data_IF_975189790190
#
_entry.id   IF_975189790190
#
_cell.length_a   1.000
_cell.length_b   1.000
_cell.length_c   1.000
_cell.angle_alpha   90.00
_cell.angle_beta   90.00
_cell.angle_gamma   90.00
#
_symmetry.space_group_name_H-M   'P 1'
#
loop_
_entity.id
_entity.type
_entity.pdbx_description
1 polymer ?
#
# COMPACT_ATOMS: atom_id res chain seq x y z
N UNK A 1 -27.83 4.39 -18.35
CA UNK A 1 -27.08 4.74 -17.17
C UNK A 1 -27.33 3.33 -15.94
N UNK A 2 -25.98 3.15 -15.94
CA UNK A 2 -26.54 1.59 -14.67
C UNK A 2 -26.33 2.26 -13.82
N UNK A 3 -26.88 2.46 -12.66
CA UNK A 3 -26.92 3.01 -11.48
C UNK A 3 -26.27 1.89 -10.69
N UNK A 4 -25.02 2.05 -10.13
CA UNK A 4 -23.80 1.49 -9.13
C UNK A 4 -24.92 1.36 -8.21
N UNK A 5 -25.08 1.01 -7.66
CA UNK A 5 -25.61 0.88 -5.71
C UNK A 5 -24.40 0.33 -5.21
N UNK A 6 -23.25 1.22 -4.60
CA UNK A 6 -22.22 0.61 -3.71
C UNK A 6 -23.20 0.27 -2.26
N UNK A 7 -23.51 -0.99 -1.63
CA UNK A 7 -23.30 -1.56 -0.46
C UNK A 7 -22.70 -0.62 -0.09
N UNK A 8 -23.31 0.10 1.02
CA UNK A 8 -22.90 0.52 2.23
C UNK A 8 -21.70 -0.44 3.48
N UNK A 9 -20.37 -0.54 2.77
CA UNK A 9 -19.49 -1.71 3.69
C UNK A 9 -18.92 -0.48 4.36
N UNK A 10 -19.51 -1.01 5.46
CA UNK A 10 -18.64 -0.19 6.88
C UNK A 10 -17.46 -1.41 7.52
N UNK A 11 -16.51 -1.07 6.86
CA UNK A 11 -15.08 -2.11 6.99
C UNK A 11 -14.50 -1.21 8.61
N UNK A 12 -14.32 -1.56 9.81
CA UNK A 12 -13.85 -0.93 11.03
C UNK A 12 -12.69 -1.89 11.33
N UNK A 13 -11.73 -0.91 11.27
CA UNK A 13 -10.48 -2.27 11.97
C UNK A 13 -10.48 -1.86 14.11
N UNK A 14 -10.62 -3.08 14.50
CA UNK A 14 -11.09 -3.37 15.77
C UNK A 14 -9.96 -4.01 16.06
N UNK A 15 -9.59 -3.86 17.62
CA UNK A 15 -8.83 -4.66 17.92
C UNK A 15 -8.93 -6.09 17.89
N UNK A 16 -9.65 -7.24 17.35
CA UNK A 16 -9.81 -8.21 16.83
C UNK A 16 -9.20 -8.49 15.74
N UNK A 17 -8.51 -7.52 14.81
CA UNK A 17 -8.16 -7.80 13.63
C UNK A 17 -6.81 -7.73 13.93
N UNK A 18 -5.91 -8.78 13.40
CA UNK A 18 -4.48 -9.00 13.52
C UNK A 18 -3.56 -8.17 12.55
N UNK A 19 -3.51 -6.93 13.25
CA UNK A 19 -3.14 -5.79 12.05
C UNK A 19 -1.58 -5.85 13.02
N UNK A 20 -0.58 -6.64 12.44
CA UNK A 20 0.37 -6.42 13.41
C UNK A 20 1.59 -6.84 12.53
N UNK A 21 2.54 -5.94 12.62
CA UNK A 21 3.38 -5.99 11.66
C UNK A 21 4.44 -6.91 11.50
N UNK A 22 5.00 -8.41 11.64
CA UNK A 22 5.13 -9.17 11.43
C UNK A 22 4.18 -10.26 10.61
N UNK A 23 3.26 -10.18 10.77
CA UNK A 23 2.11 -10.96 9.98
C UNK A 23 1.51 -10.15 8.43
N UNK A 24 1.86 -8.76 8.59
CA UNK A 24 1.79 -7.99 7.34
C UNK A 24 3.00 -8.47 6.15
N UNK A 25 4.25 -8.37 7.03
CA UNK A 25 5.72 -8.46 6.57
C UNK A 25 5.52 -9.94 5.68
N UNK A 26 5.46 -10.80 6.66
CA UNK A 26 5.17 -12.50 6.15
C UNK A 26 4.67 -11.73 5.10
N UNK A 27 3.12 -11.39 4.74
CA UNK A 27 2.53 -11.28 3.27
C UNK A 27 2.97 -11.11 2.22
N UNK A 28 3.71 -9.89 2.46
CA UNK A 28 4.26 -8.94 1.27
C UNK A 28 5.31 -9.81 0.75
N UNK A 29 6.30 -10.33 1.63
CA UNK A 29 7.24 -10.90 1.37
C UNK A 29 7.00 -12.60 0.29
N UNK A 30 5.95 -12.76 0.94
CA UNK A 30 5.45 -13.92 -0.11
C UNK A 30 5.05 -13.57 -1.69
N UNK A 31 3.79 -12.53 -1.46
CA UNK A 31 3.62 -11.67 -2.25
C UNK A 31 4.49 -11.22 -3.59
N UNK A 32 5.52 -10.27 -2.94
CA UNK A 32 6.73 -10.16 -3.95
C UNK A 32 7.42 -10.65 -4.63
N UNK A 33 7.40 -12.48 -4.45
CA UNK A 33 7.94 -13.53 -5.02
C UNK A 33 7.27 -12.91 -6.71
N UNK A 34 5.92 -12.49 -6.84
CA UNK A 34 5.35 -13.11 -7.88
C UNK A 34 4.45 -11.53 -8.09
N UNK A 35 4.29 -10.65 -7.50
CA UNK A 35 3.57 -9.43 -7.60
C UNK A 35 4.13 -8.12 -7.65
N UNK A 36 3.61 -6.91 -7.92
CA UNK A 36 4.61 -5.94 -7.77
C UNK A 36 4.91 -4.90 -6.14
N UNK A 37 5.55 -3.96 -6.26
CA UNK A 37 5.23 -3.41 -4.87
C UNK A 37 4.23 -2.92 -4.48
N UNK A 38 3.24 -2.23 -5.29
CA UNK A 38 2.00 -1.43 -5.28
C UNK A 38 0.95 -2.73 -4.49
N UNK A 39 0.65 -3.79 -5.23
CA UNK A 39 0.08 -4.95 -5.14
C UNK A 39 0.05 -5.53 -3.97
N UNK A 40 1.88 -6.22 -3.89
CA UNK A 40 2.39 -6.62 -2.73
C UNK A 40 2.04 -5.80 -1.11
N UNK A 41 1.87 -4.79 -1.38
CA UNK A 41 1.56 -3.56 0.09
C UNK A 41 0.12 -3.65 0.06
N UNK A 42 -0.72 -3.80 -0.66
CA UNK A 42 -2.03 -3.16 -0.14
C UNK A 42 -2.47 -4.51 -0.07
N UNK A 43 -2.59 -5.80 -0.61
CA UNK A 43 -2.92 -7.20 0.04
C UNK A 43 -1.88 -7.57 0.59
N UNK A 44 -1.22 -7.05 1.64
CA UNK A 44 -0.68 -7.75 2.74
C UNK A 44 -1.14 -7.04 3.99
N UNK A 45 -1.60 -5.97 3.30
CA UNK A 45 -2.03 -4.77 4.69
C UNK A 45 -3.68 -5.53 4.46
N UNK A 46 -4.82 -5.59 3.32
CA UNK A 46 -5.64 -5.84 3.55
C UNK A 46 -5.69 -7.29 3.77
N UNK A 47 -5.38 -8.01 3.42
CA UNK A 47 -5.69 -9.71 3.71
C UNK A 47 -5.12 -10.00 5.36
N UNK A 48 -5.02 -9.36 6.11
CA UNK A 48 -4.11 -9.33 7.59
C UNK A 48 -6.16 -9.31 8.06
N UNK A 49 -6.30 -8.43 7.97
CA UNK A 49 -7.50 -7.78 8.83
C UNK A 49 -9.15 -8.68 7.67
N UNK A 50 -8.59 -9.51 6.73
CA UNK A 50 -9.72 -10.02 6.47
C UNK A 50 -10.43 -9.17 5.75
N UNK A 51 -10.36 -8.32 4.64
CA UNK A 51 -10.97 -7.54 4.39
C UNK A 51 -12.13 -8.32 3.28
N UNK A 52 -13.41 -7.76 2.92
CA UNK A 52 -14.66 -8.43 1.79
C UNK A 52 -13.87 -8.51 0.33
N UNK A 53 -13.43 -7.54 -0.19
CA UNK A 53 -13.21 -7.43 -1.38
C UNK A 53 -11.94 -8.97 -2.02
N UNK A 54 -11.91 -8.78 -3.08
CA UNK A 54 -11.49 -10.37 -3.87
C UNK A 54 -10.05 -9.76 -4.04
N UNK A 55 -8.86 -10.72 -3.57
CA UNK A 55 -7.53 -10.65 -4.37
C UNK A 55 -7.67 -10.07 -5.15
N UNK A 56 -8.31 -10.90 -6.38
CA UNK A 56 -7.85 -10.05 -8.19
C UNK A 56 -8.73 -8.81 -7.89
N UNK A 57 -9.63 -8.41 -7.16
CA UNK A 57 -9.82 -6.73 -7.38
C UNK A 57 -8.36 -6.01 -6.88
N UNK A 58 -8.53 -6.53 -5.44
CA UNK A 58 -7.43 -6.00 -5.03
C UNK A 58 -6.03 -5.63 -5.51
N UNK A 59 -5.71 -6.81 -5.96
CA UNK A 59 -4.44 -6.65 -7.37
C UNK A 59 -5.01 -5.57 -8.70
N UNK A 60 -5.78 -5.54 -9.11
CA UNK A 60 -6.09 -4.48 -10.49
C UNK A 60 -5.94 -3.48 -9.81
N UNK A 61 -6.88 -2.92 -9.05
CA UNK A 61 -6.53 -1.20 -7.98
C UNK A 61 -5.32 -1.09 -8.27
N UNK A 62 -3.94 -1.87 -7.49
CA UNK A 62 -2.98 -1.45 -7.44
C UNK A 62 -2.07 -1.58 -8.49
N UNK A 63 -2.49 -2.19 -9.56
CA UNK A 63 -1.95 -2.74 -11.27
C UNK A 63 -1.44 -1.62 -11.55
N UNK A 64 -1.82 -0.55 -11.96
CA UNK A 64 -1.63 0.61 -12.61
C UNK A 64 -0.17 1.65 -11.77
N UNK A 65 -0.22 1.01 -10.89
CA UNK A 65 0.86 1.98 -10.26
C UNK A 65 2.04 1.26 -9.49
N UNK A 66 2.20 0.07 -10.33
CA UNK A 66 3.39 -1.21 -10.64
C UNK A 66 4.67 -0.27 -11.33
N UNK A 67 5.88 -0.44 -10.61
CA UNK A 67 7.24 -0.08 -11.04
C UNK A 67 7.21 1.96 -10.76
N UNK A 68 6.39 2.77 -10.34
CA UNK A 68 5.97 3.59 -10.45
C UNK A 68 4.44 3.59 -11.27
N UNK A 69 4.50 4.61 -12.13
CA UNK A 69 3.40 4.77 -12.94
C UNK A 69 3.13 3.52 -14.09
N UNK A 70 2.79 2.62 -14.14
CA UNK A 70 2.66 1.99 -15.67
C UNK A 70 3.94 1.16 -16.18
N UNK A 71 4.59 0.58 -14.54
CA UNK A 71 6.12 0.16 -15.23
C UNK A 71 6.85 0.95 -16.29
N UNK A 72 7.03 2.08 -15.74
CA UNK A 72 8.13 3.24 -16.10
C UNK A 72 8.88 3.61 -15.29
N UNK A 73 9.72 3.46 -14.25
CA UNK A 73 10.66 3.19 -13.70
C UNK A 73 11.42 4.68 -13.82
N UNK A 74 10.20 5.88 -13.25
CA UNK A 74 10.78 6.90 -13.73
C UNK A 74 9.99 8.26 -12.44
N UNK A 75 9.61 9.17 -12.76
CA UNK A 75 9.19 9.80 -11.97
C UNK A 75 8.03 9.75 -11.15
N UNK A 76 7.18 8.44 -11.32
CA UNK A 76 5.88 7.68 -10.56
C UNK A 76 6.19 7.80 -9.19
N UNK A 77 5.45 7.93 -8.30
CA UNK A 77 5.73 7.58 -7.02
C UNK A 77 5.74 6.01 -7.04
N UNK A 78 6.78 5.71 -5.68
CA UNK A 78 7.09 4.37 -5.43
C UNK A 78 6.06 3.38 -4.98
N UNK A 79 5.79 2.55 -5.49
CA UNK A 79 4.42 1.48 -5.45
C UNK A 79 4.39 0.88 -4.07
N UNK A 80 5.26 0.95 -3.38
CA UNK A 80 5.07 0.68 -1.97
C UNK A 80 4.19 1.74 -1.21
N UNK A 81 5.01 3.04 -1.43
CA UNK A 81 4.01 3.65 -0.85
C UNK A 81 2.43 3.76 -1.62
N UNK A 82 2.22 4.00 -3.17
CA UNK A 82 0.88 4.39 -3.41
C UNK A 82 0.28 3.03 -2.95
N UNK A 83 0.58 1.80 -2.50
CA UNK A 83 -0.06 0.58 -2.58
C UNK A 83 -0.68 0.84 -1.13
N UNK A 84 0.43 1.22 0.01
CA UNK A 84 0.11 1.79 1.46
C UNK A 84 -1.27 2.97 1.31
N UNK A 85 -0.85 4.16 0.49
CA UNK A 85 -1.99 4.70 0.41
C UNK A 85 -3.66 4.44 -0.01
N UNK A 86 -3.33 3.36 -0.41
CA UNK A 86 -4.48 2.41 -1.28
C UNK A 86 -5.25 2.28 -0.37
N UNK A 87 -4.71 1.40 0.79
CA UNK A 87 -4.71 0.74 1.97
C UNK A 87 -5.08 1.47 2.97
N UNK A 88 -4.96 2.90 3.15
CA UNK A 88 -5.34 3.84 4.13
C UNK A 88 -6.68 3.92 3.76
N UNK A 89 -7.18 4.15 2.40
CA UNK A 89 -8.48 4.38 1.85
C UNK A 89 -9.21 3.24 2.29
N UNK A 90 -8.86 1.98 2.51
CA UNK A 90 -9.75 0.61 2.89
C UNK A 90 -9.58 0.50 3.83
N UNK A 91 -8.81 0.57 4.82
CA UNK A 91 -9.11 0.60 6.17
C UNK A 91 -9.32 1.54 7.00
N UNK A 92 -9.71 2.98 6.34
CA UNK A 92 -10.58 3.82 7.21
C UNK A 92 -11.55 4.70 6.42
N UNK A 93 -12.44 4.76 7.22
CA UNK A 93 -13.75 5.95 6.44
C UNK A 93 -13.33 7.37 6.68
N UNK A 94 -12.68 7.83 7.51
CA UNK A 94 -13.12 9.64 7.57
C UNK A 94 -12.07 10.02 6.50
N UNK A 95 -12.15 10.91 5.60
CA UNK A 95 -12.08 11.26 4.52
C UNK A 95 -10.65 12.48 5.09
N UNK A 96 -10.90 12.96 5.79
CA UNK A 96 -9.73 14.06 6.39
C UNK A 96 -8.89 13.61 7.08
N UNK A 97 -8.95 12.24 7.80
CA UNK A 97 -7.92 11.47 8.68
C UNK A 97 -7.13 10.98 7.36
N UNK A 98 -7.63 10.18 6.74
CA UNK A 98 -7.32 9.47 5.74
C UNK A 98 -6.05 10.77 4.69
N UNK A 99 -6.78 11.57 4.40
CA UNK A 99 -5.29 12.90 3.89
C UNK A 99 -4.17 13.45 5.07
N UNK A 100 -4.36 13.40 5.93
CA UNK A 100 -3.65 13.78 7.08
C UNK A 100 -3.02 12.88 7.53
N UNK A 101 -2.96 11.76 7.40
CA UNK A 101 -2.24 10.43 7.48
C UNK A 101 -1.82 9.89 6.08
N UNK A 102 -2.35 10.22 5.16
CA UNK A 102 -1.32 10.14 3.71
C UNK A 102 -0.21 11.34 3.53
N UNK A 103 0.03 12.03 3.92
CA UNK A 103 0.57 13.37 4.03
C UNK A 103 1.71 13.25 4.99
N UNK A 104 1.44 12.13 6.66
CA UNK A 104 2.72 11.90 7.66
C UNK A 104 3.21 10.77 6.80
N UNK A 105 2.63 9.79 5.85
CA UNK A 105 3.20 8.84 5.76
C UNK A 105 3.73 8.62 4.08
N UNK A 106 3.67 9.89 3.50
CA UNK A 106 4.40 10.60 2.87
C UNK A 106 5.93 10.79 3.36
N UNK A 107 5.44 11.99 3.96
CA UNK A 107 7.17 12.37 5.09
C UNK A 107 7.95 11.46 5.20
N UNK A 108 7.14 10.34 5.94
CA UNK A 108 8.00 9.50 6.75
C UNK A 108 8.87 8.61 5.22
N UNK A 109 8.03 8.47 4.55
CA UNK A 109 8.68 7.50 3.49
C UNK A 109 9.95 8.24 2.48
N UNK A 110 9.42 9.72 2.16
CA UNK A 110 10.75 10.61 2.24
C UNK A 110 11.69 10.58 2.54
N UNK A 111 11.44 11.08 3.85
CA UNK A 111 12.77 10.86 4.87
C UNK A 111 13.70 9.70 5.17
N UNK A 112 13.08 8.68 5.20
CA UNK A 112 13.55 7.26 5.06
C UNK A 112 14.35 7.05 3.84
N UNK A 113 13.95 7.49 2.68
CA UNK A 113 14.99 7.14 1.27
C UNK A 113 15.05 7.96 0.63
N UNK A 114 15.05 9.06 0.68
CA UNK A 114 15.57 10.33 -0.07
C UNK A 114 14.60 10.98 -0.72
N UNK A 115 13.85 10.13 -1.62
CA UNK A 115 12.77 10.33 -2.05
C UNK A 115 11.44 9.42 -2.40
N UNK A 116 10.66 9.93 -2.60
CA UNK A 116 9.07 9.22 -3.58
C UNK A 116 8.97 8.31 -4.50
N UNK A 117 10.51 8.99 -5.44
CA UNK A 117 9.82 8.37 -7.27
C UNK A 117 11.19 7.01 -7.65
N UNK A 118 10.31 6.32 -8.35
CA UNK A 118 10.31 4.98 -8.20
C UNK A 118 11.99 4.92 -8.97
N UNK A 119 11.93 5.91 -9.85
CA UNK A 119 13.17 5.61 -10.77
C UNK A 119 14.19 5.97 -10.14
N UNK A 120 14.52 7.08 -8.90
CA UNK A 120 15.50 7.53 -8.18
C UNK A 120 15.72 6.25 -6.95
N UNK A 121 14.58 5.35 -6.31
CA UNK A 121 14.68 4.49 -5.45
C UNK A 121 15.14 3.56 -6.34
N UNK A 122 15.18 2.90 -7.33
CA UNK A 122 15.27 1.67 -8.07
C UNK A 122 16.83 1.64 -8.66
N UNK A 123 16.74 3.08 -9.16
CA UNK A 123 17.76 3.25 -9.75
C UNK A 123 17.21 3.24 -11.41
N UNK A 124 16.35 3.60 -12.10
CA UNK A 124 15.59 3.57 -13.20
C UNK A 124 15.53 2.15 -13.21
N UNK A 125 15.05 1.36 -12.71
CA UNK A 125 14.46 -0.23 -12.47
C UNK A 125 15.54 -1.00 -12.77
N UNK A 126 17.09 -0.46 -13.16
CA UNK A 126 18.59 -1.40 -12.91
C UNK A 126 18.45 -2.22 -11.32
N UNK A 127 17.97 -1.66 -10.02
CA UNK A 127 18.54 -2.20 -8.77
C UNK A 127 16.87 -2.14 -8.07
N UNK A 128 16.32 -3.21 -8.21
CA UNK A 128 14.73 -3.63 -7.34
C UNK A 128 15.38 -3.99 -5.74
N UNK A 129 16.54 -4.38 -5.35
CA UNK A 129 16.93 -4.53 -4.00
C UNK A 129 16.46 -4.01 -2.99
N UNK A 130 16.39 -2.75 -2.78
CA UNK A 130 15.33 -2.11 -2.08
C UNK A 130 14.01 -2.44 -2.34
N UNK A 131 13.54 -2.48 -3.06
CA UNK A 131 12.10 -2.50 -3.44
C UNK A 131 11.00 -3.07 -2.20
N UNK A 132 11.90 -4.70 -1.30
CA UNK A 132 11.03 -5.35 -0.23
C UNK A 132 10.89 -4.83 0.49
N UNK A 133 11.82 -4.59 0.80
CA UNK A 133 11.71 -3.26 2.45
C UNK A 133 11.09 -1.68 2.20
N UNK A 134 11.02 -1.08 1.00
CA UNK A 134 9.73 0.18 0.80
C UNK A 134 8.85 -0.51 1.16
N UNK A 135 8.28 -1.70 0.41
CA UNK A 135 6.94 -2.74 0.95
C UNK A 135 6.56 -2.39 2.56
N UNK A 136 7.64 -3.12 3.00
CA UNK A 136 7.58 -3.47 4.47
C UNK A 136 7.56 -1.83 5.36
N UNK A 137 8.18 -1.20 4.79
CA UNK A 137 8.64 0.48 5.77
C UNK A 137 6.65 0.92 5.18
N UNK A 138 6.67 0.98 4.19
CA UNK A 138 5.25 1.46 4.01
C UNK A 138 4.51 0.85 4.77
N UNK A 139 4.48 -0.38 4.58
CA UNK A 139 3.19 -0.98 5.49
C UNK A 139 2.90 -0.30 6.85
N UNK A 140 4.46 -0.66 7.59
CA UNK A 140 4.18 -0.54 8.80
C UNK A 140 4.13 0.87 9.29
N UNK A 141 4.52 2.04 8.54
CA UNK A 141 3.75 3.34 9.11
C UNK A 141 2.29 3.19 8.63
N UNK A 142 2.09 3.14 8.15
CA UNK A 142 0.51 2.28 7.60
C UNK A 142 -0.35 2.12 8.53
N UNK A 143 0.43 0.71 9.08
CA UNK A 143 -0.11 0.31 10.64
C UNK A 143 -0.09 1.16 12.05
N UNK A 144 0.95 2.04 11.79
CA UNK A 144 1.18 2.44 13.19
C UNK A 144 0.20 4.40 12.70
N UNK A 145 -0.34 4.32 11.75
CA UNK A 145 -1.05 5.57 11.14
C UNK A 145 -2.56 5.14 11.91
N UNK A 146 -2.67 4.03 10.96
CA UNK A 146 -4.40 3.21 11.34
C UNK A 146 -4.72 2.69 12.69
N UNK A 147 -4.01 2.53 13.61
CA UNK A 147 -3.79 2.39 15.36
C UNK A 147 -4.41 3.79 16.08
N UNK A 148 -3.81 4.66 15.50
CA UNK A 148 -3.89 5.98 15.78
C UNK A 148 -5.73 6.14 15.55
#
# INVERSE_FOLDING_TARGET
MREVTFPNYFFFIDDSMDLNSKSVEEKIRQYRVFKSCSQSTLMGLCEVVNHPMSQARLCALASGFSGGIGGTFDEGTCGALTGALIALGFLEDDEIKIKMDAKKLYDAFKKEYGSVQCGIISKNGEDKSPCVDCCVYAANEAIKLLKE
#
